data_IF_548838734036
#
_entry.id   IF_548838734036
#
_cell.length_a   1.000
_cell.length_b   1.000
_cell.length_c   1.000
_cell.angle_alpha   90.00
_cell.angle_beta   90.00
_cell.angle_gamma   90.00
#
_symmetry.space_group_name_H-M   'P 1'
#
loop_
_entity.id
_entity.type
_entity.pdbx_description
1 polymer ?
#
# COMPACT_ATOMS: atom_id res chain seq x y z
N UNK A 1 -9.48 -3.26 20.34
CA UNK A 1 -8.76 -1.99 20.29
C UNK A 1 -7.59 -2.14 20.02
N UNK A 2 -7.23 -3.01 19.74
CA UNK A 2 -5.35 -3.81 20.02
C UNK A 2 -5.02 -3.51 18.47
N UNK A 3 -6.04 -3.97 17.54
CA UNK A 3 -6.44 -4.01 16.08
C UNK A 3 -7.08 -2.86 15.12
N UNK A 4 -7.76 -2.09 15.76
CA UNK A 4 -7.71 -0.36 15.63
C UNK A 4 -6.33 -0.07 15.65
N UNK A 5 -6.11 0.04 16.54
CA UNK A 5 -4.65 0.92 16.42
C UNK A 5 -3.48 0.42 15.57
N UNK A 6 -3.28 -1.01 15.05
CA UNK A 6 -3.01 -1.47 14.14
C UNK A 6 -2.96 -0.98 12.83
N UNK A 7 -4.41 -1.15 12.91
CA UNK A 7 -4.71 -0.62 11.08
C UNK A 7 -4.90 1.02 10.91
N UNK A 8 -4.92 1.85 12.20
CA UNK A 8 -5.16 3.42 11.73
C UNK A 8 -3.50 3.97 11.44
N UNK A 9 -4.13 4.57 11.17
CA UNK A 9 -3.15 6.01 11.03
C UNK A 9 -2.21 6.22 12.09
N UNK A 10 -0.97 6.35 12.02
CA UNK A 10 -0.06 7.08 13.07
C UNK A 10 -0.71 8.11 13.52
N UNK A 11 -1.37 9.30 13.07
CA UNK A 11 -1.42 10.31 13.41
C UNK A 11 -3.28 9.93 14.76
N UNK A 12 -3.48 8.70 13.95
CA UNK A 12 -4.74 8.47 14.94
C UNK A 12 -4.28 7.98 16.43
N UNK A 13 -3.15 7.12 16.43
CA UNK A 13 -2.42 6.76 17.43
C UNK A 13 -2.11 7.38 18.58
N UNK A 14 -1.22 8.10 17.66
CA UNK A 14 -0.75 9.73 18.66
C UNK A 14 -2.05 10.71 19.07
N UNK A 15 -2.95 10.83 18.47
CA UNK A 15 -3.90 11.79 18.97
C UNK A 15 -4.72 10.47 19.99
N UNK A 16 -5.13 9.26 20.27
CA UNK A 16 -5.70 8.03 20.84
C UNK A 16 -4.99 8.16 22.16
N UNK A 17 -3.51 8.26 22.14
CA UNK A 17 -1.94 8.10 23.40
C UNK A 17 -2.80 9.64 24.10
N UNK A 18 -2.78 10.69 23.43
CA UNK A 18 -3.10 12.31 23.68
C UNK A 18 -4.12 11.51 24.32
N UNK A 19 -5.52 11.76 23.96
CA UNK A 19 -6.77 11.61 24.94
C UNK A 19 -6.62 10.43 25.96
N UNK A 20 -5.85 9.68 25.93
CA UNK A 20 -5.92 8.81 27.01
C UNK A 20 -4.88 9.21 28.19
N UNK A 21 -3.99 10.46 27.81
CA UNK A 21 -3.21 11.02 28.71
C UNK A 21 -3.74 12.01 29.52
N UNK A 22 -4.80 12.67 28.16
CA UNK A 22 -5.71 14.04 28.75
C UNK A 22 -6.80 13.71 29.69
N UNK A 23 -6.99 12.43 29.42
CA UNK A 23 -8.50 11.54 30.49
C UNK A 23 -7.66 11.12 32.08
N UNK A 24 -6.51 10.73 31.74
CA UNK A 24 -6.11 10.42 33.41
C UNK A 24 -5.10 12.16 34.10
N UNK A 25 -4.94 12.90 33.26
CA UNK A 25 -4.81 13.97 33.82
C UNK A 25 -6.58 14.86 34.28
N UNK A 26 -6.69 14.81 33.55
CA UNK A 26 -8.54 15.05 34.00
C UNK A 26 -9.01 14.21 34.87
N UNK A 27 -8.60 13.54 35.29
CA UNK A 27 -9.43 12.43 36.35
C UNK A 27 -8.48 12.48 37.71
N UNK A 28 -7.05 12.93 37.76
CA UNK A 28 -6.10 13.29 38.84
C UNK A 28 -6.12 14.18 38.84
N UNK A 29 -6.61 15.51 38.41
CA UNK A 29 -6.86 16.70 38.65
C UNK A 29 -8.50 17.01 39.31
N UNK A 30 -9.18 15.90 39.20
CA UNK A 30 -10.77 16.01 39.80
C UNK A 30 -10.24 15.68 41.28
N UNK A 31 -9.63 14.32 41.37
CA UNK A 31 -9.06 13.86 42.73
C UNK A 31 -8.24 14.75 43.80
N UNK A 32 -7.63 15.70 42.74
CA UNK A 32 -6.60 16.69 43.38
C UNK A 32 -7.39 17.92 44.26
N UNK A 33 -8.01 18.47 43.42
CA UNK A 33 -9.01 19.50 43.69
C UNK A 33 -9.14 19.56 45.12
N UNK A 34 -9.60 18.13 45.72
CA UNK A 34 -10.02 17.99 46.99
C UNK A 34 -9.12 18.14 48.08
N UNK A 35 -8.11 18.16 47.30
CA UNK A 35 -7.18 18.33 48.71
C UNK A 35 -5.75 19.16 48.60
N UNK A 36 -5.50 19.57 49.79
CA UNK A 36 -4.60 20.85 50.16
C UNK A 36 -3.64 20.48 49.45
N UNK A 37 -2.76 21.60 48.64
CA UNK A 37 -1.65 21.49 48.13
C UNK A 37 -0.84 22.41 48.57
N UNK A 38 0.26 22.58 48.70
CA UNK A 38 1.26 23.71 49.14
C UNK A 38 2.50 24.24 47.85
N UNK A 39 2.84 24.75 47.34
CA UNK A 39 3.68 25.78 46.62
C UNK A 39 4.41 26.24 47.08
N UNK A 40 5.89 25.75 47.17
CA UNK A 40 7.11 25.93 47.39
C UNK A 40 7.46 26.69 46.91
N UNK A 41 6.97 27.43 45.37
CA UNK A 41 7.73 28.53 44.51
C UNK A 41 6.36 29.52 44.51
N UNK A 42 5.90 29.71 45.59
CA UNK A 42 5.05 30.54 45.52
C UNK A 42 5.58 32.19 45.79
N UNK A 43 6.42 32.10 46.26
CA UNK A 43 7.11 33.62 46.15
C UNK A 43 8.17 33.70 45.19
N UNK A 44 8.56 33.11 44.32
CA UNK A 44 9.02 33.30 42.77
C UNK A 44 7.91 33.43 41.56
N UNK A 45 6.60 32.16 41.63
CA UNK A 45 5.67 32.03 40.94
C UNK A 45 4.64 33.87 40.88
N UNK A 46 4.92 34.53 42.27
CA UNK A 46 4.37 35.90 42.16
C UNK A 46 4.74 36.42 41.08
N UNK A 47 3.72 36.83 40.26
CA UNK A 47 3.45 37.66 38.90
C UNK A 47 3.43 39.15 39.44
N UNK A 48 4.07 39.70 38.49
CA UNK A 48 4.55 41.60 38.64
C UNK A 48 3.20 42.57 39.20
N UNK A 49 2.18 41.24 38.96
CA UNK A 49 0.37 41.92 39.27
C UNK A 49 -0.04 41.08 40.15
N UNK A 50 0.62 40.89 41.06
CA UNK A 50 0.29 40.26 42.65
C UNK A 50 -1.20 39.44 42.54
N UNK A 51 -1.35 38.29 41.58
CA UNK A 51 -2.70 37.69 41.34
C UNK A 51 -1.65 36.44 41.80
N UNK A 52 -2.67 35.38 42.55
CA UNK A 52 -2.34 34.10 43.41
C UNK A 52 -2.44 33.16 42.45
N UNK A 53 -1.70 32.25 41.83
CA UNK A 53 -2.25 30.99 41.31
C UNK A 53 -3.12 30.41 41.80
N UNK A 54 -4.37 30.24 41.32
CA UNK A 54 -5.49 29.61 41.51
C UNK A 54 -5.17 28.35 41.90
N UNK A 55 -6.08 27.47 42.86
CA UNK A 55 -5.99 26.72 43.17
C UNK A 55 -6.34 25.10 42.08
N UNK A 56 -6.91 25.58 41.26
CA UNK A 56 -7.40 24.87 39.66
C UNK A 56 -6.15 24.34 38.86
N UNK A 57 -5.19 25.66 38.44
CA UNK A 57 -3.83 25.70 38.12
C UNK A 57 -2.97 24.64 38.96
N UNK A 58 -2.78 24.99 40.54
CA UNK A 58 -2.00 24.34 41.59
C UNK A 58 -2.95 22.67 41.17
N UNK A 59 -3.96 22.33 40.80
CA UNK A 59 -3.84 20.74 41.37
C UNK A 59 -3.81 20.72 39.79
N UNK A 60 -3.81 20.96 38.67
CA UNK A 60 -3.28 20.49 37.26
C UNK A 60 -2.08 20.52 36.92
N UNK A 61 -1.34 21.09 37.77
CA UNK A 61 -0.10 21.08 37.44
C UNK A 61 0.46 19.90 38.42
N UNK A 62 -0.17 19.73 39.80
CA UNK A 62 0.19 18.64 40.43
C UNK A 62 -0.38 17.10 39.98
N UNK A 63 -1.41 17.42 39.33
CA UNK A 63 -2.10 16.11 38.46
C UNK A 63 -1.15 16.11 37.35
N UNK A 64 -0.77 16.65 36.49
CA UNK A 64 0.01 16.40 35.36
C UNK A 64 1.25 16.15 35.37
N UNK A 65 2.15 16.67 36.73
CA UNK A 65 3.56 16.30 37.36
C UNK A 65 3.48 14.54 37.66
N UNK A 66 2.37 14.40 38.20
CA UNK A 66 2.53 12.96 38.21
C UNK A 66 1.85 11.41 37.70
N UNK A 67 0.80 11.95 37.05
CA UNK A 67 0.56 11.20 35.62
C UNK A 67 1.97 11.11 34.70
N UNK A 68 2.32 12.27 34.10
CA UNK A 68 3.14 12.03 33.58
C UNK A 68 4.68 11.94 33.86
N UNK A 69 4.74 11.64 35.55
CA UNK A 69 6.29 11.49 35.94
C UNK A 69 7.10 12.42 35.64
N UNK A 70 7.14 13.62 35.01
CA UNK A 70 7.54 14.64 34.88
C UNK A 70 7.23 15.80 35.81
N UNK A 71 7.57 15.96 37.40
CA UNK A 71 7.69 16.78 38.15
C UNK A 71 8.65 17.91 37.97
N UNK A 72 8.27 19.17 38.39
CA UNK A 72 9.70 19.86 38.59
C UNK A 72 9.65 20.31 40.44
N UNK A 73 9.23 19.83 41.08
CA UNK A 73 8.93 19.66 42.07
C UNK A 73 8.43 21.00 43.28
N UNK A 74 7.56 21.46 42.20
CA UNK A 74 7.40 22.97 43.01
C UNK A 74 5.71 22.45 43.76
N UNK A 75 4.92 21.46 43.77
CA UNK A 75 3.49 21.13 43.82
C UNK A 75 3.69 20.38 44.83
N UNK A 76 3.26 20.20 46.40
CA UNK A 76 3.37 18.83 47.51
C UNK A 76 2.33 18.78 47.89
N UNK A 77 1.70 17.63 48.23
CA UNK A 77 0.64 17.40 49.24
C UNK A 77 1.33 17.73 50.58
N UNK A 78 0.49 18.65 51.71
CA UNK A 78 0.62 18.58 52.96
C UNK A 78 0.09 17.09 54.54
N UNK A 79 -0.90 16.49 53.55
CA UNK A 79 -1.60 15.65 54.35
C UNK A 79 -1.38 14.21 54.02
N UNK A 80 -1.72 13.50 54.98
CA UNK A 80 -1.15 11.89 54.53
C UNK A 80 -2.48 11.31 53.48
N UNK A 81 -3.74 12.32 53.38
CA UNK A 81 -4.61 12.05 52.51
C UNK A 81 -4.36 12.71 50.71
N UNK A 82 -3.25 13.65 50.91
CA UNK A 82 -2.92 13.89 49.31
C UNK A 82 -1.64 13.02 49.10
N UNK A 83 -1.02 12.49 50.14
CA UNK A 83 0.13 11.33 49.63
C UNK A 83 -0.45 10.63 49.06
N UNK A 84 -1.90 9.43 49.41
CA UNK A 84 -2.33 8.65 49.19
C UNK A 84 -2.84 9.07 47.39
N UNK A 85 -3.27 10.02 46.80
CA UNK A 85 -3.66 10.59 46.48
C UNK A 85 -2.29 10.49 45.16
N UNK A 86 -1.16 11.05 45.75
CA UNK A 86 -0.23 11.42 44.75
C UNK A 86 0.17 9.63 44.16
N UNK A 87 0.15 8.64 45.37
CA UNK A 87 0.53 7.44 45.05
C UNK A 87 0.08 6.70 43.98
N UNK A 88 -1.57 6.90 44.21
CA UNK A 88 -2.17 6.82 43.18
C UNK A 88 -2.77 7.28 41.96
N UNK A 89 -2.09 8.28 41.73
CA UNK A 89 -1.72 9.28 40.19
C UNK A 89 -0.67 8.96 39.33
N UNK A 90 0.85 8.48 40.15
CA UNK A 90 1.68 7.69 40.20
C UNK A 90 1.58 6.74 39.34
N UNK A 91 0.54 5.48 40.00
CA UNK A 91 0.80 4.12 39.60
C UNK A 91 -0.83 4.26 38.57
N UNK A 92 -1.52 4.75 38.36
CA UNK A 92 -2.36 5.35 37.16
C UNK A 92 -1.46 5.74 35.42
N UNK A 93 -0.46 6.40 35.92
CA UNK A 93 0.45 7.10 35.02
C UNK A 93 1.36 5.81 34.98
N UNK A 94 1.77 5.21 35.45
CA UNK A 94 2.57 4.24 35.25
C UNK A 94 2.23 2.56 34.33
N UNK A 95 0.80 2.47 34.56
CA UNK A 95 -0.28 1.65 33.72
C UNK A 95 -0.45 2.55 32.51
N UNK A 96 -0.60 3.32 32.36
CA UNK A 96 -1.22 4.22 30.99
C UNK A 96 -0.10 4.26 30.16
N UNK A 97 1.44 4.77 30.55
CA UNK A 97 2.71 4.58 30.07
C UNK A 97 3.13 3.32 29.22
N UNK A 98 2.86 2.15 30.47
CA UNK A 98 3.11 0.39 29.60
C UNK A 98 2.20 0.42 28.34
N UNK A 99 0.68 0.68 28.31
CA UNK A 99 -0.24 0.46 27.72
C UNK A 99 0.27 0.98 26.32
N UNK A 100 0.53 2.63 26.47
CA UNK A 100 0.99 3.31 25.33
C UNK A 100 2.25 2.71 24.57
N UNK A 101 3.04 2.36 25.39
CA UNK A 101 4.42 2.04 25.09
C UNK A 101 4.20 0.99 24.30
N UNK A 102 3.39 -0.22 24.83
CA UNK A 102 2.92 -1.55 24.28
C UNK A 102 2.56 -1.59 22.85
N UNK A 103 1.31 -0.54 22.57
CA UNK A 103 0.61 -0.38 21.49
C UNK A 103 1.46 0.82 20.02
N UNK A 104 2.41 1.41 20.53
CA UNK A 104 3.18 1.73 19.70
C UNK A 104 3.97 0.70 19.30
N UNK A 105 4.87 -0.30 20.27
CA UNK A 105 6.47 -0.84 19.85
C UNK A 105 4.91 -2.11 19.27
N UNK A 106 3.58 -2.54 19.26
CA UNK A 106 3.51 -3.75 18.57
C UNK A 106 3.03 -3.06 17.03
N UNK A 107 2.50 -1.53 16.96
CA UNK A 107 2.24 -1.26 15.97
C UNK A 107 3.90 -1.36 15.26
N UNK A 108 4.58 -0.37 15.62
CA UNK A 108 6.41 -0.50 14.90
C UNK A 108 6.92 -1.80 14.34
N UNK A 109 6.65 -3.14 15.05
CA UNK A 109 6.06 -4.79 14.93
C UNK A 109 5.71 -5.13 13.18
N UNK A 110 4.60 -4.74 13.37
CA UNK A 110 3.54 -4.66 12.53
C UNK A 110 3.95 -4.52 10.85
N UNK A 111 4.10 -5.79 10.14
CA UNK A 111 4.71 -5.04 8.81
C UNK A 111 3.88 -4.42 8.23
N UNK A 112 4.48 -3.62 7.23
CA UNK A 112 3.68 -2.59 6.28
C UNK A 112 3.68 -2.96 4.91
N UNK A 113 2.42 -2.55 4.34
CA UNK A 113 1.95 -3.21 2.90
C UNK A 113 2.88 -2.87 1.86
N UNK A 114 4.10 -2.82 1.69
CA UNK A 114 5.76 -2.66 0.64
C UNK A 114 5.19 -3.22 -0.24
N UNK A 115 4.17 -4.27 -1.07
CA UNK A 115 3.84 -4.98 -2.40
C UNK A 115 3.07 -4.12 -2.62
N UNK A 116 3.66 -2.95 -3.70
CA UNK A 116 2.15 -2.40 -5.38
C UNK A 116 2.26 -4.13 -6.48
N UNK A 117 1.27 -3.51 -6.98
CA UNK A 117 0.46 -3.89 -8.09
C UNK A 117 0.27 -3.00 -9.50
N UNK A 118 0.98 -3.48 -10.13
CA UNK A 118 0.32 -2.56 -11.95
C UNK A 118 -1.11 -2.50 -11.18
N UNK A 119 -1.72 -1.25 -11.69
CA UNK A 119 -2.78 -0.27 -11.68
C UNK A 119 -3.47 -1.28 -12.80
N UNK A 120 -2.68 -1.20 -13.89
CA UNK A 120 -3.39 -2.12 -15.33
C UNK A 120 -3.11 -3.63 -15.53
N UNK A 121 -3.41 -4.40 -16.28
CA UNK A 121 -2.86 -5.64 -17.00
C UNK A 121 -2.77 -5.64 -18.60
N UNK A 122 -1.98 -5.91 -18.30
CA UNK A 122 -1.49 -5.09 -20.57
C UNK A 122 -1.08 -6.97 -20.95
N UNK A 123 -2.49 -7.05 -22.39
CA UNK A 123 -1.80 -8.56 -23.12
C UNK A 123 -0.52 -7.82 -24.43
N UNK A 124 0.46 -8.90 -23.89
CA UNK A 124 1.24 -8.96 -24.82
C UNK A 124 1.28 -10.30 -25.73
N UNK A 125 2.43 -10.35 -26.39
CA UNK A 125 2.53 -11.38 -27.49
C UNK A 125 4.23 -11.47 -27.17
N UNK A 126 4.57 -13.39 -26.50
CA UNK A 126 5.58 -13.92 -26.33
C UNK A 126 5.85 -14.88 -27.40
N UNK A 127 6.21 -15.20 -28.37
CA UNK A 127 6.90 -16.03 -29.09
C UNK A 127 4.93 -16.74 -29.82
N UNK A 128 4.97 -15.84 -30.55
CA UNK A 128 3.45 -15.71 -30.49
C UNK A 128 2.46 -15.85 -29.85
N UNK A 129 2.22 -17.02 -28.85
CA UNK A 129 1.39 -16.78 -27.92
C UNK A 129 0.89 -15.90 -26.92
N UNK A 130 -0.29 -14.95 -26.95
CA UNK A 130 -0.79 -14.05 -26.26
C UNK A 130 -0.88 -14.34 -24.48
N UNK A 131 -0.11 -13.55 -23.66
CA UNK A 131 0.38 -13.57 -22.44
C UNK A 131 -0.40 -12.33 -22.17
N UNK A 132 -1.05 -12.71 -20.57
CA UNK A 132 -1.70 -11.53 -19.86
C UNK A 132 -0.87 -11.42 -18.93
N UNK A 133 0.35 -9.58 -18.77
CA UNK A 133 1.73 -9.80 -17.77
C UNK A 133 0.45 -8.99 -16.68
N UNK A 134 1.00 -8.82 -15.64
CA UNK A 134 0.88 -7.91 -14.57
C UNK A 134 2.16 -7.71 -13.75
N UNK A 135 2.35 -6.82 -12.97
CA UNK A 135 3.65 -6.19 -11.89
C UNK A 135 3.00 -6.07 -11.20
N UNK A 136 4.09 -7.19 -10.10
CA UNK A 136 4.81 -7.03 -8.53
C UNK A 136 5.67 -6.25 -8.27
N UNK A 137 5.41 -5.10 -7.67
CA UNK A 137 6.84 -4.59 -7.22
C UNK A 137 6.88 -4.85 -5.44
N UNK A 138 8.26 -4.87 -5.36
CA UNK A 138 9.01 -4.87 -4.09
C UNK A 138 9.37 -3.60 -3.13
N UNK A 139 8.73 -2.51 -2.97
CA UNK A 139 9.66 -1.59 -2.27
C UNK A 139 10.28 -1.34 -1.24
N UNK A 140 10.58 -2.76 -0.47
CA UNK A 140 11.72 -3.08 0.37
C UNK A 140 12.82 -2.86 -0.44
N UNK A 141 13.86 -2.62 0.72
CA UNK A 141 15.30 -2.77 0.06
C UNK A 141 15.76 -4.17 0.45
N UNK A 142 14.72 -5.48 1.21
CA UNK A 142 15.54 -6.65 1.05
C UNK A 142 14.93 -7.37 0.12
N UNK A 143 15.48 -8.63 0.02
CA UNK A 143 14.76 -9.95 -0.97
C UNK A 143 13.86 -10.64 -0.37
N UNK A 144 12.58 -10.99 -0.30
CA UNK A 144 11.69 -11.79 -0.23
C UNK A 144 11.75 -13.30 -0.59
N UNK A 145 11.56 -14.13 0.33
CA UNK A 145 11.83 -15.63 0.10
C UNK A 145 10.72 -16.42 -0.17
N UNK A 146 10.57 -17.31 -0.97
CA UNK A 146 9.64 -18.48 -0.71
C UNK A 146 8.30 -17.91 -1.40
N UNK A 147 8.66 -16.99 -2.42
CA UNK A 147 7.55 -16.37 -3.06
C UNK A 147 6.61 -17.33 -4.09
N UNK A 148 5.21 -17.38 -3.29
CA UNK A 148 4.29 -18.59 -4.21
C UNK A 148 3.12 -17.01 -4.76
N UNK A 149 2.66 -17.48 -6.03
CA UNK A 149 2.09 -16.33 -6.57
C UNK A 149 0.58 -17.13 -7.08
N UNK A 150 -0.46 -16.80 -6.92
CA UNK A 150 -1.89 -17.72 -6.95
C UNK A 150 -3.01 -16.88 -7.99
N UNK A 151 -2.75 -17.19 -8.88
CA UNK A 151 -4.39 -16.76 -10.01
C UNK A 151 -5.11 -17.33 -9.94
N UNK A 152 -6.65 -16.48 -9.74
CA UNK A 152 -7.87 -16.96 -9.48
C UNK A 152 -8.92 -16.31 -10.15
N UNK A 153 -9.30 -16.90 -11.71
CA UNK A 153 -10.50 -16.67 -12.25
C UNK A 153 -11.33 -16.57 -11.77
N UNK A 154 -12.49 -15.59 -11.62
CA UNK A 154 -13.67 -16.34 -11.06
C UNK A 154 -14.80 -15.55 -12.34
N UNK A 155 -15.52 -16.22 -12.19
CA UNK A 155 -16.76 -15.73 -13.03
C UNK A 155 -18.16 -16.24 -12.76
N UNK A 156 -19.41 -15.68 -13.27
CA UNK A 156 -20.53 -16.10 -13.10
C UNK A 156 -20.39 -17.14 -14.20
N UNK A 157 -20.86 -18.63 -13.41
CA UNK A 157 -21.33 -19.80 -14.59
C UNK A 157 -22.58 -20.04 -13.93
N UNK A 158 -23.46 -21.11 -14.73
CA UNK A 158 -24.88 -21.42 -14.68
C UNK A 158 -24.45 -23.12 -15.18
N UNK A 159 -24.54 -23.99 -14.29
CA UNK A 159 -24.72 -25.16 -14.64
C UNK A 159 -25.47 -25.46 -15.54
N UNK A 160 -25.51 -26.71 -16.31
CA UNK A 160 -26.97 -27.67 -16.67
C UNK A 160 -28.41 -27.86 -16.49
N UNK A 161 -27.61 -28.17 -14.87
CA UNK A 161 -29.10 -28.29 -13.81
C UNK A 161 -29.53 -26.79 -13.12
N UNK A 162 -29.37 -25.69 -13.80
CA UNK A 162 -29.99 -24.46 -13.95
C UNK A 162 -29.39 -23.93 -12.54
N UNK A 163 -28.50 -24.18 -11.87
CA UNK A 163 -27.82 -23.36 -10.57
C UNK A 163 -26.72 -22.69 -11.10
N UNK A 164 -26.71 -21.30 -10.51
CA UNK A 164 -25.80 -20.25 -10.66
C UNK A 164 -25.67 -20.52 -9.39
N UNK A 165 -23.60 -20.42 -9.67
CA UNK A 165 -23.18 -19.62 -8.86
C UNK A 165 -21.10 -19.28 -9.42
N UNK A 166 -20.74 -18.44 -8.43
CA UNK A 166 -19.31 -17.94 -9.08
C UNK A 166 -18.24 -19.16 -9.38
N UNK A 167 -17.62 -19.75 -10.31
CA UNK A 167 -16.85 -20.65 -10.76
C UNK A 167 -15.26 -19.66 -10.39
N UNK A 168 -14.58 -20.60 -9.48
CA UNK A 168 -13.39 -20.21 -9.52
C UNK A 168 -12.42 -20.99 -10.25
N UNK A 169 -11.80 -20.58 -11.30
CA UNK A 169 -10.91 -21.37 -11.64
C UNK A 169 -9.26 -21.03 -11.64
N UNK A 170 -8.42 -21.90 -11.49
CA UNK A 170 -7.34 -21.33 -11.14
C UNK A 170 -6.58 -21.33 -12.47
N UNK A 171 -5.22 -20.28 -12.38
CA UNK A 171 -4.28 -19.93 -13.48
C UNK A 171 -3.02 -20.33 -13.14
N UNK A 172 -2.62 -21.62 -14.01
CA UNK A 172 -0.83 -21.87 -13.76
C UNK A 172 -0.14 -20.69 -13.85
N UNK A 173 0.58 -20.37 -13.40
CA UNK A 173 1.53 -19.34 -13.51
C UNK A 173 3.01 -19.94 -12.62
N UNK A 174 3.75 -19.63 -13.26
CA UNK A 174 5.51 -19.71 -12.61
C UNK A 174 5.71 -18.85 -11.77
N UNK A 175 5.99 -19.14 -10.20
CA UNK A 175 6.19 -18.62 -9.30
C UNK A 175 7.82 -18.27 -9.15
N UNK A 176 8.34 -16.99 -8.77
CA UNK A 176 10.00 -16.97 -8.69
C UNK A 176 10.22 -17.36 -7.12
N UNK A 177 11.95 -17.82 -7.33
CA UNK A 177 12.30 -17.96 -5.87
C UNK A 177 12.41 -17.02 -5.21
N UNK A 178 12.42 -15.66 -5.43
CA UNK A 178 12.98 -14.68 -4.27
C UNK A 178 12.49 -13.64 -5.46
N UNK A 179 12.43 -12.56 -4.23
CA UNK A 179 11.91 -11.39 -5.48
C UNK A 179 12.54 -9.88 -4.26
N UNK A 180 12.99 -9.51 -5.19
CA UNK A 180 14.29 -7.98 -4.04
C UNK A 180 13.59 -7.01 -4.97
N UNK A 181 13.17 -6.58 -5.82
CA UNK A 181 12.71 -5.79 -7.01
C UNK A 181 10.94 -5.88 -7.64
N UNK A 182 11.38 -6.07 -8.47
CA UNK A 182 9.98 -5.63 -9.61
C UNK A 182 10.26 -7.24 -10.03
N UNK A 183 9.02 -8.15 -10.35
CA UNK A 183 8.25 -8.79 -11.27
C UNK A 183 7.79 -9.03 -11.91
N UNK A 184 7.71 -9.52 -12.95
CA UNK A 184 6.48 -9.40 -13.85
C UNK A 184 5.79 -11.10 -14.11
N UNK A 185 4.50 -10.98 -13.49
CA UNK A 185 3.91 -12.09 -13.50
C UNK A 185 3.03 -12.39 -15.12
N UNK A 186 3.42 -13.67 -16.02
CA UNK A 186 2.91 -14.13 -16.84
C UNK A 186 2.05 -15.07 -16.71
N UNK A 187 0.59 -14.77 -17.44
CA UNK A 187 -0.20 -15.73 -17.56
C UNK A 187 -0.39 -16.40 -19.21
N UNK A 188 -0.21 -17.32 -19.68
CA UNK A 188 -0.16 -17.79 -20.90
C UNK A 188 -2.14 -17.58 -20.77
N UNK A 189 -1.88 -17.67 -22.30
CA UNK A 189 -3.84 -18.02 -23.05
C UNK A 189 -3.73 -18.42 -23.77
N UNK A 190 -3.58 -19.98 -23.61
CA UNK A 190 -3.41 -21.23 -24.33
C UNK A 190 -4.42 -21.88 -24.38
N UNK A 191 -5.07 -22.50 -25.29
CA UNK A 191 -6.28 -23.34 -25.37
C UNK A 191 -7.02 -23.92 -24.31
N UNK A 192 -6.06 -24.54 -23.70
CA UNK A 192 -5.98 -25.61 -22.14
C UNK A 192 -6.05 -24.99 -20.97
N UNK A 193 -6.06 -23.31 -20.98
CA UNK A 193 -5.86 -22.33 -19.87
C UNK A 193 -7.43 -21.79 -19.25
N UNK A 194 -7.58 -21.57 -18.49
CA UNK A 194 -8.66 -21.08 -17.67
C UNK A 194 -9.02 -19.69 -18.23
N UNK A 195 -7.61 -19.14 -18.79
CA UNK A 195 -8.20 -17.74 -19.22
C UNK A 195 -8.55 -17.04 -20.90
N UNK A 196 -8.07 -18.51 -21.54
CA UNK A 196 -8.73 -18.13 -22.68
C UNK A 196 -10.01 -18.72 -23.17
N UNK A 197 -11.07 -19.17 -22.22
CA UNK A 197 -12.68 -19.24 -22.86
C UNK A 197 -13.16 -17.35 -21.97
N UNK A 198 -11.84 -16.37 -21.77
CA UNK A 198 -12.73 -15.05 -21.58
C UNK A 198 -11.61 -14.23 -22.16
N UNK A 199 -10.33 -14.13 -22.44
CA UNK A 199 -9.55 -13.24 -23.30
C UNK A 199 -9.16 -13.73 -24.56
N UNK A 200 -9.67 -15.14 -24.87
CA UNK A 200 -9.13 -15.70 -26.93
C UNK A 200 -9.85 -14.63 -27.51
N UNK A 201 -10.99 -14.14 -27.48
CA UNK A 201 -11.66 -13.46 -28.81
C UNK A 201 -11.62 -11.96 -28.56
N UNK A 202 -10.19 -11.71 -27.55
CA UNK A 202 -10.59 -10.31 -27.31
C UNK A 202 -9.78 -9.20 -28.19
N UNK A 203 -9.91 -8.08 -28.95
CA UNK A 203 -9.66 -7.02 -30.17
C UNK A 203 -8.10 -6.80 -28.74
N UNK A 204 -7.83 -6.91 -27.61
CA UNK A 204 -6.63 -6.93 -26.73
C UNK A 204 -5.14 -8.13 -27.18
N UNK A 205 -6.17 -9.01 -28.11
CA UNK A 205 -4.83 -10.51 -28.37
C UNK A 205 -4.67 -10.17 -29.92
N UNK A 206 -5.45 -9.61 -30.81
CA UNK A 206 -4.80 -8.76 -32.12
C UNK A 206 -4.10 -7.72 -32.28
N UNK A 207 -3.15 -7.71 -32.68
CA UNK A 207 -2.44 -6.95 -32.84
C UNK A 207 -3.15 -6.06 -34.65
N UNK A 208 -2.98 -4.60 -34.34
CA UNK A 208 -3.52 -4.01 -35.45
C UNK A 208 -3.26 -4.14 -36.48
N UNK A 209 -3.37 -5.08 -37.92
CA UNK A 209 -2.24 -4.84 -38.84
C UNK A 209 -2.14 -4.25 -39.58
N UNK A 210 -1.38 -3.03 -39.62
CA UNK A 210 -1.87 -1.78 -40.23
C UNK A 210 -0.25 -0.41 -39.23
N UNK A 211 0.63 -1.28 -38.90
CA UNK A 211 1.50 -0.20 -38.68
C UNK A 211 3.02 -0.03 -39.52
N UNK A 212 2.96 -0.80 -40.81
CA UNK A 212 3.69 -0.34 -41.62
C UNK A 212 3.67 1.02 -42.62
N UNK A 213 4.24 1.54 -42.50
CA UNK A 213 4.71 2.72 -43.20
C UNK A 213 3.86 4.05 -43.70
N UNK A 214 3.30 4.70 -42.65
CA UNK A 214 2.91 6.45 -43.49
C UNK A 214 3.46 6.99 -44.94
N UNK A 215 3.12 5.79 -46.24
CA UNK A 215 3.58 6.94 -47.17
C UNK A 215 2.02 7.34 -48.29
N UNK A 216 2.10 7.90 -48.74
CA UNK A 216 0.66 8.79 -49.82
C UNK A 216 0.56 7.50 -50.32
N UNK A 217 -0.88 7.36 -50.46
CA UNK A 217 -1.51 7.36 -51.64
C UNK A 217 -3.31 7.68 -51.57
N UNK A 218 -3.96 8.62 -51.82
CA UNK A 218 -5.59 8.59 -52.60
C UNK A 218 -5.64 6.85 -53.45
N UNK A 219 -6.47 6.68 -52.48
CA UNK A 219 -7.49 5.53 -53.53
C UNK A 219 -9.11 5.17 -53.21
N UNK A 220 -10.11 5.62 -53.80
CA UNK A 220 -11.05 5.54 -52.66
C UNK A 220 -11.95 4.27 -53.21
N UNK A 221 -11.81 3.02 -52.67
CA UNK A 221 -13.03 2.17 -52.93
C UNK A 221 -13.42 1.53 -51.96
N UNK A 222 -14.62 1.81 -51.59
CA UNK A 222 -16.33 0.94 -51.23
C UNK A 222 -16.03 -0.56 -50.94
N UNK A 223 -15.96 -0.94 -49.89
CA UNK A 223 -16.73 -2.12 -49.66
C UNK A 223 -17.14 -1.80 -48.30
N UNK A 224 -18.52 -2.37 -48.22
CA UNK A 224 -19.50 -1.78 -47.61
C UNK A 224 -19.85 -3.18 -46.83
N UNK A 225 -19.40 -3.60 -45.44
CA UNK A 225 -19.36 -4.56 -45.04
C UNK A 225 -20.30 -4.11 -43.98
N UNK A 226 -21.62 -3.82 -43.56
CA UNK A 226 -22.26 -3.78 -42.50
C UNK A 226 -22.45 -5.07 -41.89
N UNK A 227 -21.62 -5.54 -40.58
CA UNK A 227 -21.45 -6.36 -39.81
C UNK A 227 -22.15 -5.60 -38.20
N UNK A 228 -23.44 -5.25 -38.51
CA UNK A 228 -24.23 -5.20 -37.23
C UNK A 228 -23.66 -5.96 -36.48
N UNK A 229 -22.68 -6.43 -35.81
CA UNK A 229 -22.59 -7.17 -33.94
C UNK A 229 -23.04 -6.69 -33.37
N UNK A 230 -24.41 -7.19 -33.34
CA UNK A 230 -25.12 -6.65 -31.49
C UNK A 230 -24.13 -6.30 -30.40
N UNK A 231 -24.25 -5.13 -30.27
CA UNK A 231 -24.09 -4.72 -28.33
C UNK A 231 -24.07 -6.00 -27.75
N UNK A 232 -24.76 -6.84 -27.74
CA UNK A 232 -25.25 -7.68 -26.82
C UNK A 232 -24.60 -8.82 -26.81
N UNK A 233 -22.82 -8.91 -26.78
CA UNK A 233 -21.96 -9.55 -26.13
C UNK A 233 -21.88 -9.50 -25.64
N UNK A 234 -22.41 -10.16 -24.45
CA UNK A 234 -22.06 -9.89 -22.89
C UNK A 234 -20.38 -9.71 -22.80
N UNK A 235 -20.34 -8.50 -21.82
CA UNK A 235 -19.08 -8.19 -21.29
C UNK A 235 -19.27 -9.28 -20.23
N UNK A 236 -19.20 -10.44 -20.15
CA UNK A 236 -19.30 -11.35 -18.96
C UNK A 236 -18.29 -10.83 -17.71
N UNK A 237 -18.97 -10.84 -17.15
CA UNK A 237 -18.09 -9.90 -15.95
C UNK A 237 -17.56 -11.56 -15.13
N UNK A 238 -16.40 -10.52 -15.31
CA UNK A 238 -14.84 -11.91 -15.04
C UNK A 238 -14.20 -10.84 -13.91
N UNK A 239 -13.88 -11.52 -13.00
CA UNK A 239 -12.64 -11.05 -12.12
C UNK A 239 -11.25 -12.03 -11.77
N UNK A 240 -10.21 -11.55 -12.24
CA UNK A 240 -9.03 -11.82 -12.12
C UNK A 240 -8.35 -11.31 -10.37
N UNK A 241 -8.53 -12.54 -9.49
CA UNK A 241 -7.78 -12.46 -8.33
C UNK A 241 -6.20 -13.00 -8.31
N UNK A 242 -5.24 -11.85 -8.25
CA UNK A 242 -4.12 -12.07 -7.63
C UNK A 242 -3.77 -12.24 -6.23
N UNK A 243 -3.00 -13.56 -5.72
CA UNK A 243 -2.44 -13.42 -4.30
C UNK A 243 -1.26 -13.53 -4.68
N UNK A 244 0.22 -12.71 -3.91
CA UNK A 244 1.24 -12.79 -3.57
C UNK A 244 1.63 -13.49 -2.07
N UNK A 245 2.14 -14.20 -2.09
CA UNK A 245 2.51 -14.51 -0.29
C UNK A 245 4.32 -14.77 -0.57
N UNK A 246 4.71 -14.57 0.49
CA UNK A 246 6.24 -14.36 0.42
C UNK A 246 6.60 -14.79 2.09
N UNK A 247 7.88 -14.98 2.29
CA UNK A 247 8.66 -14.95 3.71
C UNK A 247 9.09 -13.67 3.53
N UNK A 248 9.01 -13.02 4.59
CA UNK A 248 10.41 -11.56 5.07
C UNK A 248 11.22 -11.96 6.06
N UNK A 249 12.40 -11.86 5.38
CA UNK A 249 13.90 -12.53 6.80
C UNK A 249 13.87 -11.47 7.82
N UNK A 250 13.43 -10.28 7.71
CA UNK A 250 13.72 -9.11 8.68
C UNK A 250 12.39 -8.98 9.49
N UNK A 251 11.14 -9.47 9.70
CA UNK A 251 10.62 -9.30 10.06
C UNK A 251 9.78 -11.10 10.91
N UNK A 252 10.76 -12.11 9.66
CA UNK A 252 10.31 -13.46 10.18
C UNK A 252 8.77 -14.18 10.19
N UNK A 253 8.15 -13.38 9.14
CA UNK A 253 6.59 -13.44 9.00
C UNK A 253 6.18 -13.77 7.51
N UNK A 254 5.20 -14.14 7.49
CA UNK A 254 4.58 -14.23 6.13
C UNK A 254 4.16 -13.25 5.59
N UNK A 255 4.01 -12.92 4.34
CA UNK A 255 3.64 -11.34 4.07
C UNK A 255 2.24 -11.54 2.46
N UNK A 256 1.29 -11.32 2.50
CA UNK A 256 0.03 -11.14 1.93
C UNK A 256 0.06 -10.05 1.25
N UNK A 257 0.26 -9.65 0.04
CA UNK A 257 -0.76 -9.11 -0.61
C UNK A 257 -1.55 -9.83 -1.55
N UNK A 258 -3.21 -8.81 -2.10
CA UNK A 258 -3.73 -9.07 -3.22
C UNK A 258 -4.00 -7.70 -4.21
N UNK A 259 -4.37 -8.37 -5.23
CA UNK A 259 -5.33 -7.20 -6.38
C UNK A 259 -6.17 -7.85 -7.49
N UNK A 260 -6.79 -7.09 -7.65
CA UNK A 260 -8.17 -7.40 -7.90
C UNK A 260 -8.22 -6.79 -9.70
N UNK A 261 -7.97 -7.56 -10.95
CA UNK A 261 -8.02 -6.65 -12.35
C UNK A 261 -10.00 -7.00 -12.82
N UNK A 262 -10.29 -6.09 -13.22
CA UNK A 262 -11.67 -6.29 -13.93
C UNK A 262 -11.43 -5.94 -15.46
N UNK A 263 -12.34 -6.30 -16.59
CA UNK A 263 -12.37 -6.22 -17.97
C UNK A 263 -11.69 -5.02 -17.73
N UNK A 264 -12.11 -3.71 -17.66
CA UNK A 264 -11.26 -2.30 -17.56
C UNK A 264 -10.25 -2.04 -17.14
N UNK A 265 -9.77 -2.83 -16.65
CA UNK A 265 -8.22 -2.38 -16.14
C UNK A 265 -6.83 -3.30 -17.11
N UNK A 266 -7.68 -4.27 -18.42
CA UNK A 266 -7.11 -5.11 -18.90
C UNK A 266 -6.68 -4.07 -20.57
N UNK A 267 -5.46 -3.93 -20.63
CA UNK A 267 -5.33 -2.62 -21.89
C UNK A 267 -4.17 -3.79 -22.95
N UNK A 268 -4.56 -3.75 -23.91
CA UNK A 268 -3.81 -3.90 -24.92
C UNK A 268 -4.01 -3.80 -26.61
N UNK A 269 -3.04 -4.51 -27.55
CA UNK A 269 -1.65 -4.87 -27.41
C UNK A 269 -0.79 -4.23 -27.09
N UNK A 270 0.53 -4.41 -25.91
CA UNK A 270 1.16 -3.99 -25.71
C UNK A 270 2.27 -4.28 -24.54
N UNK A 271 3.12 -3.69 -24.47
CA UNK A 271 4.13 -4.35 -23.25
C UNK A 271 4.22 -3.64 -21.96
N UNK A 272 4.37 -3.63 -20.52
CA UNK A 272 4.89 -2.95 -20.00
C UNK A 272 6.31 -2.35 -20.46
N UNK A 273 6.43 -1.04 -19.75
CA UNK A 273 7.91 -0.19 -19.81
C UNK A 273 8.57 -1.04 -18.93
N UNK A 274 10.07 -1.24 -19.54
CA UNK A 274 11.22 -1.07 -19.01
C UNK A 274 10.92 -0.50 -17.66
N UNK A 275 11.78 -1.04 -16.45
CA UNK A 275 11.89 -0.56 -14.92
C UNK A 275 13.65 -0.29 -14.85
N UNK A 276 13.97 -1.40 -15.28
CA UNK A 276 15.27 -1.46 -14.78
C UNK A 276 16.25 -0.45 -15.80
N UNK A 277 16.84 0.69 -15.35
CA UNK A 277 17.85 1.09 -16.18
C UNK A 277 18.75 1.54 -15.11
N UNK A 278 20.21 1.97 -16.18
CA UNK A 278 21.47 1.77 -15.33
C UNK A 278 21.24 3.21 -14.66
N UNK A 279 22.05 3.31 -13.56
CA UNK A 279 21.48 3.95 -12.51
C UNK A 279 22.77 4.69 -12.30
N UNK A 280 22.77 6.06 -11.62
CA UNK A 280 24.02 7.15 -11.60
C UNK A 280 25.65 6.03 -11.27
N UNK A 281 26.32 5.30 -11.76
CA UNK A 281 27.26 4.90 -11.34
C UNK A 281 27.49 3.67 -12.10
N UNK A 282 26.43 3.27 -12.44
CA UNK A 282 26.11 1.82 -13.50
C UNK A 282 25.96 0.70 -12.87
N UNK A 283 25.51 0.83 -11.39
CA UNK A 283 24.51 -0.10 -10.73
C UNK A 283 22.94 -0.17 -11.34
N UNK A 284 22.22 -0.99 -11.58
CA UNK A 284 20.79 -1.47 -11.15
C UNK A 284 20.26 -0.78 -10.84
N UNK A 285 19.17 0.09 -11.29
CA UNK A 285 18.47 0.98 -10.62
C UNK A 285 16.92 1.00 -11.08
N UNK A 286 15.92 0.94 -9.76
CA UNK A 286 14.26 0.34 -10.50
C UNK A 286 13.82 1.81 -10.81
N UNK A 287 12.82 2.17 -12.15
CA UNK A 287 12.40 3.46 -11.96
C UNK A 287 10.89 3.16 -11.52
N UNK A 288 10.93 3.81 -10.89
CA UNK A 288 9.39 3.73 -10.18
C UNK A 288 8.59 4.26 -10.79
N UNK A 289 8.66 4.93 -10.90
CA UNK A 289 8.09 6.39 -12.15
C UNK A 289 7.32 5.49 -13.04
N UNK A 290 8.34 4.88 -14.23
CA UNK A 290 7.35 3.87 -15.17
C UNK A 290 6.92 2.28 -15.03
N UNK A 291 6.41 2.34 -13.98
CA UNK A 291 6.23 1.20 -13.35
C UNK A 291 4.78 0.71 -13.69
N UNK A 292 3.95 1.49 -14.09
CA UNK A 292 2.40 1.63 -14.18
C UNK A 292 2.28 2.24 -16.03
N UNK A 293 3.58 2.24 -16.31
CA UNK A 293 3.76 2.65 -17.79
C UNK A 293 3.69 1.54 -18.91
N UNK A 294 2.84 1.94 -20.25
CA UNK A 294 2.84 0.60 -20.84
C UNK A 294 2.93 1.40 -22.77
N UNK A 295 3.74 0.71 -22.66
CA UNK A 295 3.66 0.99 -24.83
C UNK A 295 2.99 0.32 -25.28
N UNK A 296 1.93 0.80 -26.13
CA UNK A 296 1.19 -0.20 -26.78
C UNK A 296 1.89 -0.23 -28.30
N UNK A 297 1.63 -0.88 -29.05
CA UNK A 297 2.39 -1.68 -29.92
C UNK A 297 2.32 -3.29 -29.76
N UNK A 298 2.58 -3.80 -30.89
CA UNK A 298 2.96 -5.32 -31.24
C UNK A 298 4.30 -5.38 -31.54
N UNK A 299 4.80 -4.67 -32.98
CA UNK A 299 6.37 -4.90 -33.35
C UNK A 299 7.15 -4.44 -32.41
N UNK A 300 8.14 -5.46 -32.31
CA UNK A 300 9.41 -5.25 -31.67
C UNK A 300 10.66 -5.13 -32.31
N UNK A 301 10.67 -3.89 -33.92
CA UNK A 301 11.39 -3.86 -34.21
C UNK A 301 12.74 -2.94 -33.52
N UNK A 302 14.15 -3.55 -33.51
CA UNK A 302 15.29 -2.69 -32.57
C UNK A 302 15.43 -1.63 -33.24
N UNK A 303 15.06 -0.79 -34.20
CA UNK A 303 14.65 0.78 -34.43
C UNK A 303 14.60 1.48 -33.01
N UNK A 304 14.26 1.24 -32.35
CA UNK A 304 13.81 2.03 -30.78
C UNK A 304 15.40 1.82 -29.49
N UNK A 305 16.06 0.71 -30.46
CA UNK A 305 17.18 1.07 -29.37
C UNK A 305 18.59 2.00 -30.14
N UNK A 306 18.24 1.85 -31.46
CA UNK A 306 19.17 3.24 -32.31
C UNK A 306 18.70 4.65 -31.56
N UNK A 307 17.88 4.86 -31.05
CA UNK A 307 17.13 6.54 -30.56
C UNK A 307 17.85 6.53 -29.22
N UNK A 308 18.00 5.54 -28.62
CA UNK A 308 18.40 5.99 -27.13
C UNK A 308 20.41 5.56 -27.33
N UNK A 309 20.57 5.54 -28.09
CA UNK A 309 22.28 5.41 -28.16
C UNK A 309 22.46 7.20 -28.99
N UNK A 310 21.33 7.69 -30.07
CA UNK A 310 21.75 9.01 -30.71
C UNK A 310 21.35 10.07 -29.54
N UNK A 311 20.57 9.86 -28.42
CA UNK A 311 20.91 10.85 -27.60
C UNK A 311 21.80 10.99 -26.70
N UNK A 312 22.91 9.35 -26.68
CA UNK A 312 23.76 9.34 -25.72
C UNK A 312 25.24 9.99 -26.11
N UNK A 313 24.95 10.13 -27.21
CA UNK A 313 26.55 10.85 -28.27
C UNK A 313 26.68 12.16 -28.49
N UNK A 314 25.78 12.93 -27.98
CA UNK A 314 25.55 14.66 -28.36
C UNK A 314 26.51 15.65 -27.34
N UNK A 315 27.38 15.12 -26.74
CA UNK A 315 27.96 15.95 -26.11
C UNK A 315 29.94 15.36 -26.40
N UNK A 316 30.42 16.69 -26.90
CA UNK A 316 32.02 16.73 -27.35
C UNK A 316 32.29 16.76 -28.74
N UNK A 317 31.79 18.20 -29.03
CA UNK A 317 32.43 18.93 -30.51
C UNK A 317 32.56 20.70 -30.08
N UNK A 318 33.74 20.80 -30.07
CA UNK A 318 34.06 22.59 -29.70
C UNK A 318 34.31 22.89 -28.49
#
# INVERSE_FOLDING_TARGET
>A
IYFLVLESSWAFTFALAFSAYALAILLAFAASIGVPLHNDNADSDANPSGAEVTRAALAFRFASSHVLQMSFGTVMPTTDAGYAVAYLSIMLGVVLNLFVFSAVLAKFQSPQKDLVWSTRAVMTRRDGVPVLCVRVGNLRCHTLYNCVIRVTLLRRHVTTEGEAYMRKLRVDVTPPATMSGVHTIACDVVPGSALFKVLGDSKTTKCPSGAATAADDDDASDASDTDSDSDEDKCQAWLLHYVFTAVDPVYNAEVCSHSTYTPDKVVGPGRLKDVIAAGKGGAAAIEWAAFDEYVPGCDHRADDEEKEEDEGNDVGGD
#
